data_IF_471840816935
#
_entry.id   IF_471840816935
#
_cell.length_a   1.000
_cell.length_b   1.000
_cell.length_c   1.000
_cell.angle_alpha   90.00
_cell.angle_beta   90.00
_cell.angle_gamma   90.00
#
_symmetry.space_group_name_H-M   'P 1'
#
loop_
_entity.id
_entity.type
_entity.pdbx_description
1 polymer ?
#
# COMPACT_ATOMS: atom_id res chain seq x y z
N UNK A 1 -126.01 65.72 -25.72
CA UNK A 1 -125.18 65.02 -25.34
C UNK A 1 -125.10 63.63 -25.81
N UNK A 2 -124.16 63.44 -26.75
CA UNK A 2 -124.30 62.18 -27.63
C UNK A 2 -123.56 61.17 -26.77
N UNK A 3 -123.59 59.87 -27.19
CA UNK A 3 -122.49 58.77 -26.74
C UNK A 3 -123.03 58.00 -25.67
N UNK A 4 -123.11 56.40 -25.61
CA UNK A 4 -123.04 55.29 -26.36
C UNK A 4 -123.89 54.12 -26.11
N UNK A 5 -125.10 54.10 -26.87
CA UNK A 5 -125.54 52.63 -26.47
C UNK A 5 -124.97 51.86 -27.30
N UNK A 6 -123.70 50.93 -26.52
CA UNK A 6 -122.80 49.93 -27.15
C UNK A 6 -124.44 48.14 -27.04
N UNK A 7 -124.31 47.50 -28.68
CA UNK A 7 -125.01 46.66 -28.83
C UNK A 7 -124.79 45.32 -27.93
N UNK A 8 -125.54 45.11 -27.75
CA UNK A 8 -125.65 43.76 -26.53
C UNK A 8 -124.94 42.70 -27.67
N UNK A 9 -124.70 42.76 -28.77
CA UNK A 9 -123.43 42.13 -29.80
C UNK A 9 -122.22 42.28 -29.08
N UNK A 10 -122.00 43.89 -29.05
CA UNK A 10 -120.75 44.14 -28.91
C UNK A 10 -119.78 43.23 -27.23
N UNK A 11 -120.79 43.39 -26.47
CA UNK A 11 -120.97 43.23 -24.60
C UNK A 11 -120.47 41.48 -24.92
N UNK A 12 -121.16 40.51 -25.62
CA UNK A 12 -120.88 39.40 -25.76
C UNK A 12 -119.52 38.83 -26.19
N UNK A 13 -118.94 39.65 -27.37
CA UNK A 13 -117.41 39.43 -28.19
C UNK A 13 -116.51 40.15 -27.13
N UNK A 14 -116.71 40.92 -26.02
CA UNK A 14 -115.76 41.21 -25.35
C UNK A 14 -115.29 40.28 -24.15
N UNK A 15 -117.05 39.64 -23.69
CA UNK A 15 -117.11 38.33 -22.67
C UNK A 15 -116.08 37.55 -23.37
N UNK A 16 -116.44 36.92 -24.89
CA UNK A 16 -115.64 35.94 -24.67
C UNK A 16 -114.19 36.02 -25.16
N UNK A 17 -114.08 36.94 -25.32
CA UNK A 17 -112.73 37.46 -26.01
C UNK A 17 -111.60 37.65 -24.19
N UNK A 18 -112.47 37.66 -23.16
CA UNK A 18 -112.04 38.29 -21.94
C UNK A 18 -111.75 36.59 -21.35
N UNK A 19 -112.61 35.49 -21.77
CA UNK A 19 -112.86 34.70 -21.12
C UNK A 19 -111.71 33.61 -22.04
N UNK A 20 -111.25 33.74 -23.47
CA UNK A 20 -110.51 33.09 -24.15
C UNK A 20 -109.02 33.51 -23.80
N UNK A 21 -109.11 34.97 -23.62
CA UNK A 21 -107.42 35.28 -22.62
C UNK A 21 -106.94 35.27 -21.46
N UNK A 22 -108.30 34.99 -20.16
CA UNK A 22 -107.85 34.03 -19.08
C UNK A 22 -107.69 32.68 -19.45
N UNK A 23 -108.28 32.03 -20.16
CA UNK A 23 -108.12 30.27 -20.36
C UNK A 23 -106.92 30.19 -20.91
N UNK A 24 -106.44 31.37 -22.04
CA UNK A 24 -104.72 31.13 -22.85
C UNK A 24 -103.76 31.53 -21.18
N UNK A 25 -104.21 32.58 -20.62
CA UNK A 25 -103.19 32.99 -19.34
C UNK A 25 -102.50 31.82 -18.61
N UNK A 26 -104.57 30.62 -18.38
CA UNK A 26 -104.71 30.23 -17.07
C UNK A 26 -103.48 28.40 -17.72
N UNK A 27 -103.54 28.50 -19.21
CA UNK A 27 -103.20 27.38 -19.25
C UNK A 27 -101.21 27.60 -19.95
N UNK A 28 -101.18 28.40 -20.05
CA UNK A 28 -99.71 29.09 -20.19
C UNK A 28 -99.41 28.86 -18.55
N UNK A 29 -99.79 29.30 -18.17
CA UNK A 29 -99.16 29.05 -16.60
C UNK A 29 -99.50 27.69 -15.91
N UNK A 30 -100.20 26.85 -16.02
CA UNK A 30 -100.14 25.51 -16.33
C UNK A 30 -99.31 24.75 -16.85
N UNK A 31 -98.76 25.78 -18.06
CA UNK A 31 -97.60 24.56 -18.73
C UNK A 31 -96.33 25.24 -18.24
N UNK A 32 -96.18 26.25 -17.75
CA UNK A 32 -94.75 26.47 -16.86
C UNK A 32 -94.66 25.90 -15.48
N UNK A 33 -95.90 25.59 -15.46
CA UNK A 33 -95.74 25.06 -13.96
C UNK A 33 -95.44 23.43 -13.68
N UNK A 34 -95.42 22.75 -15.11
CA UNK A 34 -95.05 21.52 -15.23
C UNK A 34 -93.26 21.65 -16.48
N UNK A 35 -93.36 22.53 -16.95
CA UNK A 35 -91.74 22.97 -17.18
C UNK A 35 -90.67 23.41 -16.24
N UNK A 36 -90.97 24.03 -14.78
CA UNK A 36 -90.30 23.47 -13.63
C UNK A 36 -89.17 22.32 -13.07
N UNK A 37 -89.98 21.01 -13.66
CA UNK A 37 -89.05 19.74 -13.13
C UNK A 37 -88.70 19.48 -14.23
N UNK A 38 -87.83 20.63 -15.49
CA UNK A 38 -86.66 19.81 -16.16
C UNK A 38 -85.60 20.89 -15.61
N UNK A 39 -84.91 20.86 -14.83
CA UNK A 39 -83.31 21.20 -14.15
C UNK A 39 -82.23 19.84 -13.60
N UNK A 40 -83.08 18.62 -13.67
CA UNK A 40 -82.06 17.17 -13.52
C UNK A 40 -80.80 17.35 -14.15
N UNK A 41 -80.31 17.77 -15.27
CA UNK A 41 -78.86 17.65 -16.08
C UNK A 41 -77.89 18.28 -15.07
N UNK A 42 -78.22 19.64 -14.44
CA UNK A 42 -76.91 20.43 -13.58
C UNK A 42 -76.96 19.58 -12.41
N UNK A 43 -77.70 18.86 -11.69
CA UNK A 43 -77.79 18.11 -10.77
C UNK A 43 -76.75 16.84 -10.39
N UNK A 44 -77.06 16.30 -11.65
CA UNK A 44 -76.60 14.88 -12.07
C UNK A 44 -75.20 15.26 -12.69
N UNK A 45 -74.65 16.13 -13.19
CA UNK A 45 -73.61 16.61 -13.79
C UNK A 45 -72.66 16.71 -12.69
N UNK A 46 -73.27 17.47 -11.50
CA UNK A 46 -72.47 18.33 -9.86
C UNK A 46 -72.16 16.55 -8.90
N UNK A 47 -73.46 15.64 -8.89
CA UNK A 47 -72.69 14.29 -8.26
C UNK A 47 -71.83 13.80 -9.28
N UNK A 48 -71.72 13.84 -10.47
CA UNK A 48 -70.49 13.16 -11.30
C UNK A 48 -69.81 13.88 -10.78
N UNK A 49 -69.37 14.93 -10.81
CA UNK A 49 -68.15 15.92 -10.38
C UNK A 49 -67.66 15.89 -9.11
N UNK A 50 -68.84 15.38 -8.20
CA UNK A 50 -68.08 15.62 -6.93
C UNK A 50 -67.45 14.09 -6.71
N UNK A 51 -68.21 13.33 -7.41
CA UNK A 51 -67.81 11.92 -7.53
C UNK A 51 -66.80 11.35 -8.31
N UNK A 52 -65.64 12.44 -9.52
CA UNK A 52 -64.45 12.72 -9.79
C UNK A 52 -63.54 12.91 -8.73
N UNK A 53 -64.58 14.37 -8.00
CA UNK A 53 -63.20 15.18 -7.11
C UNK A 53 -62.94 14.05 -5.88
N UNK A 54 -64.13 13.53 -5.80
CA UNK A 54 -63.46 12.48 -4.13
C UNK A 54 -62.45 11.35 -4.81
N UNK A 55 -62.84 10.85 -5.62
CA UNK A 55 -61.63 9.53 -6.07
C UNK A 55 -60.23 10.29 -6.50
N UNK A 56 -60.12 11.56 -7.39
CA UNK A 56 -59.01 12.37 -7.15
C UNK A 56 -58.66 12.77 -5.70
N UNK A 57 -59.03 13.30 -4.95
CA UNK A 57 -59.08 13.40 -3.60
C UNK A 57 -58.36 11.70 -2.60
N UNK A 58 -58.99 10.88 -2.52
CA UNK A 58 -58.44 9.37 -2.33
C UNK A 58 -56.99 8.89 -3.13
N UNK A 59 -56.94 9.14 -4.26
CA UNK A 59 -55.54 9.34 -5.26
C UNK A 59 -54.41 9.98 -4.64
N UNK A 60 -55.05 11.52 -4.42
CA UNK A 60 -53.79 12.24 -4.04
C UNK A 60 -53.23 12.40 -2.41
N UNK A 61 -54.39 11.77 -1.36
CA UNK A 61 -53.99 11.24 -0.30
C UNK A 61 -53.24 9.89 -0.32
N UNK A 62 -53.67 8.99 -1.11
CA UNK A 62 -52.15 7.82 -1.29
C UNK A 62 -51.17 8.12 -1.95
N UNK A 63 -50.63 8.92 -2.68
CA UNK A 63 -50.09 9.57 -3.49
C UNK A 63 -49.02 10.16 -2.26
N UNK A 64 -49.42 10.94 -1.56
CA UNK A 64 -49.21 11.13 0.03
C UNK A 64 -48.81 10.57 0.95
N UNK A 65 -49.36 9.49 0.99
CA UNK A 65 -49.01 8.84 2.46
C UNK A 65 -47.73 7.70 1.27
N UNK A 66 -47.99 7.42 -0.23
CA UNK A 66 -46.86 6.66 -0.92
C UNK A 66 -45.22 7.33 -1.07
N UNK A 67 -45.93 9.00 -1.05
CA UNK A 67 -44.41 9.28 -1.09
C UNK A 67 -43.64 9.80 0.87
N UNK A 68 -44.38 9.66 1.19
CA UNK A 68 -44.00 10.03 2.73
C UNK A 68 -43.21 8.40 3.35
N UNK A 69 -44.24 7.17 2.66
CA UNK A 69 -43.66 5.74 2.86
C UNK A 69 -42.43 5.49 1.97
N UNK A 70 -42.07 6.35 0.85
CA UNK A 70 -40.94 6.23 -0.11
C UNK A 70 -39.81 7.04 0.44
N UNK A 71 -39.95 8.11 1.30
CA UNK A 71 -39.04 9.26 2.25
C UNK A 71 -38.74 8.45 3.03
N UNK A 72 -39.24 7.86 4.25
CA UNK A 72 -38.91 6.88 4.97
C UNK A 72 -38.47 6.14 4.59
N UNK A 73 -38.18 5.02 3.58
CA UNK A 73 -37.73 4.02 3.45
C UNK A 73 -36.21 4.76 2.53
N UNK A 74 -36.14 5.92 1.52
CA UNK A 74 -35.30 6.51 1.34
C UNK A 74 -33.84 6.69 2.26
N UNK A 75 -34.79 7.22 3.42
CA UNK A 75 -33.93 7.85 4.82
C UNK A 75 -33.60 6.60 5.02
N UNK A 76 -33.65 5.62 5.61
CA UNK A 76 -33.80 4.77 6.18
C UNK A 76 -32.31 3.98 5.49
N UNK A 77 -32.43 3.43 3.75
CA UNK A 77 -31.40 3.39 3.14
C UNK A 77 -30.26 4.13 3.31
N UNK A 78 -30.26 5.18 3.32
CA UNK A 78 -29.10 6.49 3.30
C UNK A 78 -28.40 5.92 4.85
N UNK A 79 -29.15 6.12 5.77
CA UNK A 79 -28.44 5.96 7.14
C UNK A 79 -28.30 4.39 6.86
N UNK A 80 -28.31 3.78 6.44
CA UNK A 80 -27.69 2.16 6.28
C UNK A 80 -26.77 2.06 5.41
N UNK A 81 -26.16 2.87 4.24
CA UNK A 81 -25.21 3.14 3.68
C UNK A 81 -24.16 3.75 4.47
N UNK A 82 -24.54 5.15 5.30
CA UNK A 82 -23.78 5.51 5.80
C UNK A 82 -22.89 4.60 7.12
N UNK A 83 -23.94 3.86 7.59
CA UNK A 83 -23.38 2.75 8.53
C UNK A 83 -22.06 1.86 8.19
N UNK A 84 -22.65 1.59 6.84
CA UNK A 84 -21.53 0.55 6.10
C UNK A 84 -20.63 1.34 5.53
N UNK A 85 -20.81 2.67 5.10
CA UNK A 85 -19.23 3.50 5.02
C UNK A 85 -18.38 3.03 6.23
N UNK A 86 -19.09 3.32 7.70
CA UNK A 86 -18.52 3.98 8.48
C UNK A 86 -17.27 2.29 8.94
N UNK A 87 -18.14 1.28 9.25
CA UNK A 87 -18.11 0.41 9.26
C UNK A 87 -16.84 0.18 8.47
N UNK A 88 -16.62 -0.21 6.86
CA UNK A 88 -15.62 -0.31 6.04
C UNK A 88 -14.62 0.43 5.86
N UNK A 89 -14.57 1.77 6.37
CA UNK A 89 -13.84 2.38 6.60
C UNK A 89 -12.87 2.41 7.77
N UNK A 90 -13.14 1.93 8.73
CA UNK A 90 -12.87 1.55 9.98
C UNK A 90 -11.97 0.05 9.95
N UNK A 91 -12.85 -0.75 9.58
CA UNK A 91 -12.06 -1.71 9.07
C UNK A 91 -11.04 -1.74 7.90
N UNK A 92 -10.79 -0.80 7.30
CA UNK A 92 -10.04 -0.49 6.14
C UNK A 92 -8.68 0.12 7.06
N UNK A 93 -9.04 1.00 7.83
CA UNK A 93 -8.24 1.55 9.12
C UNK A 93 -7.55 1.01 9.86
N UNK A 94 -8.17 -0.23 10.44
CA UNK A 94 -7.68 -1.18 10.88
C UNK A 94 -6.74 -1.95 10.22
N UNK A 95 -6.71 -2.64 9.23
CA UNK A 95 -6.26 -3.76 8.47
C UNK A 95 -4.84 -2.59 7.73
N UNK A 96 -4.94 -1.12 7.71
CA UNK A 96 -3.74 -0.45 7.28
C UNK A 96 -2.66 -0.23 8.03
N UNK A 97 -3.44 -0.07 9.22
CA UNK A 97 -2.45 0.32 10.48
C UNK A 97 -1.60 -1.23 10.57
N UNK A 98 -2.48 -2.49 11.00
CA UNK A 98 -1.52 -3.38 11.12
C UNK A 98 -0.77 -4.06 10.24
N UNK A 99 -0.78 -3.64 8.52
CA UNK A 99 -0.04 -3.98 7.68
C UNK A 99 0.81 -2.89 7.46
N UNK A 100 0.38 -1.68 8.10
CA UNK A 100 1.64 -0.55 8.45
C UNK A 100 3.19 -0.91 8.94
N UNK A 101 1.98 -1.28 10.29
CA UNK A 101 2.96 -1.67 11.65
C UNK A 101 3.49 -2.90 11.12
N UNK A 102 3.09 -3.97 10.54
CA UNK A 102 3.83 -5.27 10.20
C UNK A 102 4.83 -5.14 9.50
N UNK A 103 4.22 -4.15 8.16
CA UNK A 103 5.85 -3.66 7.15
C UNK A 103 6.60 -3.12 7.80
N UNK A 104 6.44 -2.17 8.85
CA UNK A 104 7.45 -1.24 9.14
C UNK A 104 8.55 -2.45 10.06
N UNK A 105 7.98 -3.36 10.70
CA UNK A 105 8.67 -4.23 11.71
C UNK A 105 9.89 -4.65 10.65
N UNK A 106 9.06 -5.73 9.79
CA UNK A 106 9.61 -6.42 8.48
C UNK A 106 10.94 -5.34 8.08
N UNK A 107 10.74 -4.62 8.11
CA UNK A 107 12.19 -3.70 7.28
C UNK A 107 12.65 -2.97 8.34
N UNK A 108 12.42 -3.09 9.68
CA UNK A 108 12.92 -2.84 10.33
C UNK A 108 14.42 -4.16 10.89
N UNK A 109 13.62 -5.15 10.80
CA UNK A 109 14.52 -6.63 10.32
C UNK A 109 15.30 -6.70 9.89
N UNK A 110 14.90 -6.21 8.43
CA UNK A 110 15.99 -6.46 7.16
C UNK A 110 17.19 -5.52 6.98
N UNK A 111 16.55 -4.22 7.85
CA UNK A 111 17.76 -3.38 7.70
C UNK A 111 18.76 -3.55 9.18
N UNK A 112 18.71 -4.28 10.23
CA UNK A 112 19.07 -4.82 11.35
C UNK A 112 19.78 -6.00 10.42
N UNK A 113 19.44 -7.20 9.83
CA UNK A 113 20.34 -8.22 9.29
C UNK A 113 21.41 -7.28 8.02
N UNK A 114 20.57 -5.98 7.20
CA UNK A 114 22.16 -5.97 6.33
C UNK A 114 22.81 -5.25 7.32
N UNK A 115 22.67 -4.48 8.16
CA UNK A 115 23.33 -3.83 9.15
C UNK A 115 24.60 -5.16 9.82
N UNK A 116 24.19 -6.23 9.86
CA UNK A 116 25.13 -7.10 10.49
C UNK A 116 25.66 -7.59 9.38
N UNK A 117 25.13 -8.15 7.85
CA UNK A 117 26.07 -8.26 7.12
C UNK A 117 27.08 -7.42 6.60
N UNK A 118 26.81 -6.43 6.62
CA UNK A 118 27.76 -5.34 6.60
C UNK A 118 29.01 -4.78 7.58
N UNK A 119 28.54 -5.52 9.21
CA UNK A 119 29.43 -4.94 10.11
C UNK A 119 30.64 -6.42 9.80
N UNK A 120 30.14 -7.51 9.11
CA UNK A 120 30.89 -8.70 9.05
C UNK A 120 31.89 -8.65 7.71
N UNK A 121 31.13 -7.86 6.88
CA UNK A 121 32.24 -7.55 5.49
C UNK A 121 32.78 -6.65 5.99
N UNK A 122 32.99 -5.37 6.95
CA UNK A 122 33.79 -4.06 7.53
C UNK A 122 34.83 -5.47 8.10
N UNK A 123 34.81 -6.55 9.03
CA UNK A 123 35.19 -7.34 9.77
C UNK A 123 36.49 -7.95 8.78
N UNK A 124 35.73 -8.81 7.60
CA UNK A 124 36.50 -9.37 6.96
C UNK A 124 37.69 -8.43 5.81
N UNK A 125 36.97 -7.10 5.65
CA UNK A 125 38.25 -6.31 4.83
C UNK A 125 39.18 -5.76 6.04
N UNK A 126 38.92 -5.86 7.16
CA UNK A 126 39.85 -5.09 8.06
C UNK A 126 41.01 -6.45 8.23
N UNK A 127 40.61 -7.47 8.34
CA UNK A 127 41.12 -8.60 8.23
C UNK A 127 42.20 -8.53 6.71
N UNK A 128 41.78 -8.64 5.67
CA UNK A 128 42.54 -8.50 4.47
C UNK A 128 43.09 -7.27 4.49
N UNK A 129 43.00 -6.52 4.45
CA UNK A 129 44.13 -5.21 4.52
C UNK A 129 45.07 -5.53 5.52
N UNK A 130 44.93 -5.96 7.07
CA UNK A 130 46.11 -6.49 7.32
C UNK A 130 47.16 -7.73 6.76
N UNK A 131 45.85 -8.86 6.22
CA UNK A 131 46.74 -9.59 5.78
C UNK A 131 47.67 -9.28 4.79
N UNK A 132 47.14 -8.34 3.75
CA UNK A 132 47.47 -7.95 2.08
C UNK A 132 48.64 -6.86 2.73
N UNK A 133 49.34 -6.13 3.62
CA UNK A 133 49.92 -5.67 4.17
C UNK A 133 51.13 -6.06 5.01
N UNK A 134 50.96 -7.59 5.28
CA UNK A 134 52.36 -8.48 5.48
C UNK A 134 52.94 -9.20 4.67
N UNK A 135 51.71 -9.42 3.35
CA UNK A 135 52.05 -10.40 2.51
C UNK A 135 52.96 -9.83 1.34
N UNK A 136 52.32 -8.44 1.27
CA UNK A 136 53.41 -7.44 0.50
C UNK A 136 54.89 -7.02 0.93
N UNK A 137 54.15 -7.08 2.45
CA UNK A 137 55.85 -6.29 2.79
C UNK A 137 57.15 -7.52 2.78
N UNK A 138 56.43 -8.84 3.49
CA UNK A 138 57.34 -10.09 2.69
C UNK A 138 57.90 -10.49 1.38
N UNK A 139 56.98 -10.49 0.55
CA UNK A 139 57.34 -10.27 -1.04
C UNK A 139 58.25 -8.82 -1.05
N UNK A 140 58.02 -7.89 -0.77
CA UNK A 140 59.39 -6.84 -0.95
C UNK A 140 60.45 -7.39 -0.59
N UNK A 141 60.69 -7.38 0.57
CA UNK A 141 62.07 -8.66 1.42
C UNK A 141 62.42 -9.51 0.15
N UNK A 142 61.86 -10.54 0.03
CA UNK A 142 62.05 -11.84 -0.77
C UNK A 142 62.25 -11.01 -2.39
N UNK A 143 61.92 -10.11 -2.91
CA UNK A 143 62.42 -9.50 -4.24
C UNK A 143 63.51 -9.53 -4.14
N UNK A 144 64.74 -8.96 -3.52
CA UNK A 144 65.89 -8.43 -3.48
C UNK A 144 66.78 -9.27 -2.88
N UNK A 145 68.42 -9.64 -3.40
CA UNK A 145 69.26 -10.47 -3.21
C UNK A 145 69.63 -10.15 -1.87
N UNK A 146 70.02 -9.18 -1.32
CA UNK A 146 71.00 -8.84 -0.48
C UNK A 146 69.96 -8.88 0.86
N UNK A 147 68.64 -8.51 0.99
CA UNK A 147 67.75 -8.93 1.94
C UNK A 147 67.36 -10.22 1.66
N UNK A 148 66.94 -10.92 1.02
CA UNK A 148 66.59 -12.42 1.09
C UNK A 148 67.57 -13.45 1.66
N UNK A 149 69.05 -12.79 1.29
CA UNK A 149 70.41 -13.65 2.35
C UNK A 149 70.37 -13.12 3.98
N UNK A 150 70.15 -11.93 4.06
CA UNK A 150 70.21 -11.39 5.37
C UNK A 150 68.82 -12.33 5.57
N UNK A 151 67.50 -12.39 5.72
CA UNK A 151 66.47 -13.31 6.42
C UNK A 151 67.23 -14.97 6.47
N UNK A 152 67.59 -15.28 5.40
CA UNK A 152 68.00 -16.77 5.55
C UNK A 152 69.11 -17.13 6.94
N UNK A 153 70.27 -15.82 6.99
CA UNK A 153 71.21 -15.40 7.83
C UNK A 153 70.52 -15.78 9.82
N UNK A 154 69.33 -14.44 9.33
CA UNK A 154 68.35 -14.29 10.74
C UNK A 154 67.97 -15.86 11.22
N UNK A 155 67.38 -16.38 10.19
CA UNK A 155 66.59 -17.58 10.48
C UNK A 155 67.91 -18.85 10.54
N UNK A 156 68.43 -18.73 10.24
CA UNK A 156 69.77 -19.87 10.80
C UNK A 156 70.42 -19.46 12.13
N UNK A 157 70.72 -18.10 12.17
CA UNK A 157 70.87 -17.40 13.78
C UNK A 157 70.10 -18.36 14.97
N UNK A 158 68.46 -18.23 14.18
CA UNK A 158 67.35 -18.41 15.34
C UNK A 158 67.30 -19.59 15.56
N UNK A 159 67.63 -20.38 14.73
CA UNK A 159 67.57 -22.41 14.19
C UNK A 159 68.66 -22.51 15.42
N UNK A 160 69.67 -22.44 15.24
CA UNK A 160 70.90 -22.17 15.92
C UNK A 160 71.15 -21.57 17.57
N UNK A 161 70.44 -20.47 18.11
CA UNK A 161 70.63 -20.37 19.26
C UNK A 161 69.46 -20.97 19.74
N UNK A 162 68.06 -21.15 19.31
CA UNK A 162 67.11 -22.35 20.13
C UNK A 162 67.89 -24.10 20.04
N UNK A 163 68.82 -24.10 19.50
CA UNK A 163 69.47 -25.57 19.16
C UNK A 163 70.49 -25.87 19.98
N UNK A 164 71.17 -24.78 20.26
CA UNK A 164 73.05 -25.08 20.54
C UNK A 164 72.98 -23.82 21.73
N UNK A 165 73.81 -23.87 22.93
CA UNK A 165 74.21 -22.95 23.65
C UNK A 165 75.18 -21.80 23.16
N UNK A 166 75.42 -20.92 23.66
CA UNK A 166 75.82 -19.70 22.58
C UNK A 166 77.47 -19.91 22.60
N UNK A 167 78.27 -20.98 23.48
CA UNK A 167 79.50 -21.44 23.23
C UNK A 167 79.66 -22.55 22.17
N UNK A 168 78.63 -22.87 21.96
CA UNK A 168 78.76 -24.52 20.30
C UNK A 168 78.72 -23.83 18.96
N UNK A 169 78.63 -22.54 19.05
CA UNK A 169 78.38 -22.37 17.92
C UNK A 169 79.28 -20.37 17.55
N UNK A 170 79.60 -20.35 16.41
CA UNK A 170 80.28 -19.22 15.73
C UNK A 170 79.59 -18.48 14.67
N UNK A 171 79.05 -17.25 14.48
CA UNK A 171 78.33 -16.23 13.38
C UNK A 171 78.86 -15.78 12.82
N UNK A 172 78.97 -15.57 11.18
CA UNK A 172 79.92 -14.89 10.46
C UNK A 172 81.18 -15.31 10.62
N UNK A 173 81.92 -16.31 11.31
CA UNK A 173 83.15 -16.32 11.37
C UNK A 173 84.15 -16.77 10.07
N UNK A 174 85.11 -16.02 9.78
CA UNK A 174 86.11 -16.54 9.01
C UNK A 174 87.05 -17.34 9.21
N UNK A 175 87.12 -18.13 8.13
CA UNK A 175 87.67 -19.37 7.96
C UNK A 175 89.40 -19.22 7.93
N UNK A 176 90.10 -19.97 7.90
CA UNK A 176 91.66 -19.65 7.92
C UNK A 176 91.93 -19.80 6.15
N UNK A 177 91.02 -20.09 5.28
CA UNK A 177 91.06 -19.74 3.77
C UNK A 177 90.46 -18.46 3.15
N UNK A 178 90.18 -17.53 4.33
CA UNK A 178 89.48 -15.76 4.11
C UNK A 178 88.63 -15.93 3.74
N UNK A 179 87.40 -17.05 3.08
CA UNK A 179 86.64 -17.06 3.32
C UNK A 179 85.38 -17.37 4.53
N UNK A 180 84.50 -16.21 4.60
CA UNK A 180 83.27 -15.75 5.97
C UNK A 180 82.15 -16.84 5.40
N UNK A 181 82.01 -17.39 6.33
CA UNK A 181 80.24 -18.46 6.62
C UNK A 181 79.50 -18.16 7.56
N UNK A 182 78.33 -18.18 7.25
CA UNK A 182 77.39 -17.74 7.81
C UNK A 182 77.08 -18.09 9.26
N UNK A 183 77.29 -19.67 9.68
CA UNK A 183 77.47 -20.01 11.15
C UNK A 183 78.64 -21.03 10.38
N UNK A 184 79.50 -21.13 12.00
CA UNK A 184 80.49 -22.42 12.60
C UNK A 184 79.92 -22.75 13.61
N UNK A 185 79.54 -24.16 13.28
CA UNK A 185 79.55 -25.21 14.97
C UNK A 185 80.61 -25.57 15.15
N UNK A 186 81.14 -25.41 16.71
CA UNK A 186 82.35 -25.93 17.21
C UNK A 186 81.92 -27.38 18.14
N UNK A 187 81.84 -28.23 17.38
CA UNK A 187 82.06 -29.59 17.91
C UNK A 187 83.02 -30.63 18.69
N UNK A 188 83.19 -31.51 19.47
CA UNK A 188 84.52 -31.91 19.55
C UNK A 188 85.12 -32.81 18.80
N UNK A 189 86.40 -33.49 18.29
CA UNK A 189 86.67 -34.44 17.43
C UNK A 189 86.48 -35.69 17.61
N UNK A 190 86.23 -36.88 16.84
CA UNK A 190 85.06 -36.73 15.64
C UNK A 190 83.75 -36.31 15.74
N UNK A 191 83.32 -35.28 15.00
CA UNK A 191 83.32 -35.19 13.59
C UNK A 191 84.18 -33.51 13.30
N UNK A 192 84.51 -32.65 14.61
CA UNK A 192 85.28 -31.77 14.38
C UNK A 192 84.53 -30.25 13.78
N UNK A 193 84.65 -29.23 14.13
CA UNK A 193 83.71 -27.94 13.41
C UNK A 193 83.18 -27.84 12.09
N UNK A 194 81.86 -27.80 11.72
CA UNK A 194 81.22 -27.88 11.03
C UNK A 194 80.38 -26.34 10.32
N UNK A 195 80.51 -25.79 9.09
CA UNK A 195 80.41 -25.21 8.56
C UNK A 195 78.81 -24.85 7.76
N UNK A 196 78.06 -23.95 7.89
CA UNK A 196 76.80 -23.79 7.44
C UNK A 196 76.51 -23.05 7.01
N UNK A 197 75.85 -22.40 5.34
CA UNK A 197 75.87 -21.64 4.73
C UNK A 197 74.27 -21.24 4.67
N UNK A 198 73.64 -20.31 4.72
CA UNK A 198 71.96 -20.05 4.66
C UNK A 198 71.70 -20.04 3.15
N UNK A 199 70.83 -20.85 2.88
CA UNK A 199 70.73 -19.80 0.95
C UNK A 199 69.10 -20.62 1.27
N UNK A 200 68.42 -18.99 0.76
CA UNK A 200 67.24 -19.49 0.41
C UNK A 200 66.69 -20.02 -1.19
N UNK A 201 65.69 -20.94 -0.71
CA UNK A 201 65.25 -21.58 -2.17
C UNK A 201 64.23 -20.70 -3.15
N UNK A 202 64.16 -19.37 -3.19
CA UNK A 202 63.06 -19.04 -3.83
C UNK A 202 61.90 -19.70 -4.77
N UNK A 203 62.50 -20.63 -5.42
CA UNK A 203 61.69 -21.84 -6.24
C UNK A 203 60.90 -22.69 -5.90
N UNK A 204 61.23 -23.33 -4.67
CA UNK A 204 60.46 -24.13 -3.76
C UNK A 204 59.51 -23.07 -2.63
N UNK A 205 59.94 -22.11 -2.16
CA UNK A 205 59.03 -21.08 -1.48
C UNK A 205 57.47 -20.63 -2.96
N UNK A 206 58.14 -20.30 -3.97
CA UNK A 206 57.18 -19.63 -4.93
C UNK A 206 56.30 -20.42 -5.39
N UNK A 207 56.76 -22.32 -5.17
CA UNK A 207 56.61 -23.52 -5.77
C UNK A 207 55.05 -23.71 -4.90
N UNK A 208 55.60 -23.86 -3.53
CA UNK A 208 54.29 -24.26 -2.23
C UNK A 208 53.85 -22.55 -2.27
N UNK A 209 54.32 -21.04 -2.48
CA UNK A 209 53.01 -20.35 -2.00
C UNK A 209 52.09 -20.61 -4.24
N UNK A 210 51.83 -20.83 -4.63
CA UNK A 210 51.39 -21.14 -5.45
C UNK A 210 50.37 -22.75 -5.58
N UNK A 211 50.74 -23.19 -4.90
CA UNK A 211 50.33 -24.57 -4.60
C UNK A 211 48.71 -24.11 -3.81
N UNK A 212 47.94 -24.16 -4.45
CA UNK A 212 46.73 -23.80 -4.15
C UNK A 212 45.78 -25.22 -3.25
N UNK A 213 46.73 -26.43 -2.81
CA UNK A 213 45.67 -27.38 -2.39
C UNK A 213 46.45 -28.12 -1.61
N UNK A 214 46.38 -28.60 -0.35
CA UNK A 214 46.57 -29.06 0.61
C UNK A 214 47.58 -30.73 0.59
N UNK A 215 47.22 -30.92 -0.96
CA UNK A 215 48.04 -32.32 -1.30
C UNK A 215 49.09 -32.57 -1.74
N UNK A 216 50.01 -31.94 -1.97
CA UNK A 216 51.06 -31.64 -2.43
C UNK A 216 52.32 -31.16 -2.13
N UNK A 217 52.46 -31.65 -0.27
CA UNK A 217 53.51 -31.75 0.64
C UNK A 217 54.33 -32.56 0.91
#
# INVERSE_FOLDING_TARGET
MTEMTLSPLLLFLILTLTIFVVAALYLSLRAKAKSITSNDPIIDNLNLFGEKIQKLSEGQERLTGGLQTVSEAQAKAQLSLINMMEERLSKVQLQMNENLSHSSRRTAQSLGDLQQRLATIDKAQEKITKLSGDVLSLQDILSNKQTRGAFGEIQLTDIVSKALPSDGFDLQATLSNGRRADCLIKLPNPPGPIVIDSKFPLEAYEALRNASSEVET
#
